data_IF_710669280276
#
_entry.id   IF_710669280276
#
_cell.length_a   1.000
_cell.length_b   1.000
_cell.length_c   1.000
_cell.angle_alpha   90.00
_cell.angle_beta   90.00
_cell.angle_gamma   90.00
#
_symmetry.space_group_name_H-M   'P 1'
#
loop_
_entity.id
_entity.type
_entity.pdbx_description
1 polymer ?
#
# COMPACT_ATOMS: atom_id res chain seq x y z
N UNK A 1 -7.57 16.36 12.83
CA UNK A 1 -7.93 15.04 12.90
C UNK A 1 -8.00 14.88 11.06
N UNK A 2 -7.15 13.68 10.64
CA UNK A 2 -7.29 13.52 9.28
C UNK A 2 -7.98 12.00 9.39
N UNK A 3 -9.07 12.44 8.18
CA UNK A 3 -9.86 11.48 7.76
C UNK A 3 -10.26 11.32 6.31
N UNK A 4 -10.83 9.91 6.00
CA UNK A 4 -11.15 9.52 4.23
C UNK A 4 -11.90 8.46 4.34
N UNK A 5 -13.87 9.64 4.11
CA UNK A 5 -14.60 9.05 4.61
C UNK A 5 -15.08 8.71 6.02
N UNK A 6 -15.17 7.50 6.33
CA UNK A 6 -15.33 6.52 7.52
C UNK A 6 -13.72 6.84 7.91
N UNK A 7 -13.09 6.69 7.97
CA UNK A 7 -11.98 6.03 8.31
C UNK A 7 -11.12 7.12 9.20
N UNK A 8 -10.70 7.04 9.88
CA UNK A 8 -9.71 7.99 10.88
C UNK A 8 -8.22 7.34 10.34
N UNK A 9 -7.72 8.60 10.04
CA UNK A 9 -5.86 8.17 9.98
C UNK A 9 -5.39 9.08 11.14
N UNK A 10 -4.43 8.18 11.58
CA UNK A 10 -3.43 8.64 13.22
C UNK A 10 -3.04 10.15 12.66
N UNK A 11 -2.83 10.69 11.27
CA UNK A 11 -1.89 11.64 11.15
C UNK A 11 -1.41 11.88 9.78
N UNK A 12 -0.95 12.99 9.14
CA UNK A 12 -1.27 13.46 7.27
C UNK A 12 -0.04 12.43 6.69
N UNK A 13 0.64 11.27 7.33
CA UNK A 13 2.15 10.69 6.79
C UNK A 13 1.27 9.00 5.70
N UNK A 14 1.16 9.34 4.74
CA UNK A 14 0.52 8.68 3.74
C UNK A 14 1.48 7.86 2.59
N UNK A 15 1.42 6.57 2.28
CA UNK A 15 2.51 5.53 1.52
C UNK A 15 2.49 5.76 0.50
N UNK A 16 2.48 6.06 -0.35
CA UNK A 16 2.30 5.59 -1.99
C UNK A 16 2.19 3.98 -2.33
N UNK A 17 1.06 3.76 -3.15
CA UNK A 17 1.31 2.10 -3.36
C UNK A 17 2.41 2.30 -4.95
N UNK A 18 2.87 1.44 -4.60
CA UNK A 18 4.60 1.01 -5.51
C UNK A 18 4.51 -0.26 -5.70
N UNK A 19 4.55 -0.68 -6.97
CA UNK A 19 4.42 -2.33 -7.46
C UNK A 19 5.61 -2.62 -7.16
N UNK A 20 5.53 -3.94 -6.55
CA UNK A 20 6.86 -4.44 -6.21
C UNK A 20 7.96 -4.35 -5.26
N UNK A 21 7.50 -3.11 -4.37
CA UNK A 21 8.06 -2.78 -3.65
C UNK A 21 7.17 -2.49 -1.90
N UNK A 22 5.76 -1.91 -2.34
CA UNK A 22 4.66 -2.54 -0.98
C UNK A 22 4.35 -3.78 -0.64
N UNK A 23 5.25 -4.66 -0.32
CA UNK A 23 5.11 -5.70 0.09
C UNK A 23 4.51 -5.50 1.71
N UNK A 24 4.53 -7.05 2.21
CA UNK A 24 3.81 -6.99 3.78
C UNK A 24 5.09 -6.84 4.63
N UNK A 25 6.33 -7.01 4.09
CA UNK A 25 7.24 -7.21 5.14
C UNK A 25 7.36 -4.81 5.31
N UNK A 26 7.54 -4.51 4.27
CA UNK A 26 7.18 -2.87 4.06
C UNK A 26 6.65 -2.40 4.60
N UNK A 27 5.17 -2.59 4.37
CA UNK A 27 3.92 -2.12 4.94
C UNK A 27 4.32 -2.36 6.32
N UNK A 28 3.99 -3.25 7.15
CA UNK A 28 4.67 -3.59 8.39
C UNK A 28 5.66 -2.64 8.82
N UNK A 29 6.56 -2.20 8.49
CA UNK A 29 7.81 -1.95 8.74
C UNK A 29 7.60 0.02 8.85
N UNK A 30 6.99 0.63 7.82
CA UNK A 30 6.43 1.53 7.31
C UNK A 30 5.20 2.32 8.42
N UNK A 31 4.53 1.15 8.77
CA UNK A 31 3.17 1.14 9.62
C UNK A 31 4.26 1.52 11.34
N UNK A 32 5.10 0.45 12.17
CA UNK A 32 5.64 0.51 12.67
C UNK A 32 6.75 2.21 12.89
N UNK A 33 6.82 2.36 12.06
CA UNK A 33 7.82 3.83 11.69
C UNK A 33 6.66 5.45 12.31
N UNK A 34 5.63 4.95 12.15
CA UNK A 34 4.46 5.70 11.95
C UNK A 34 3.78 6.28 10.74
N UNK A 35 3.68 5.45 9.97
CA UNK A 35 2.58 5.59 8.87
C UNK A 35 1.29 5.79 8.94
N UNK A 36 0.46 7.01 8.53
CA UNK A 36 -0.92 7.08 9.45
C UNK A 36 -1.75 6.05 8.56
N UNK A 37 -1.13 6.05 6.94
CA UNK A 37 -2.09 5.23 6.20
C UNK A 37 -0.95 4.46 4.96
N UNK A 38 -1.11 3.05 5.06
CA UNK A 38 -0.35 2.06 3.78
C UNK A 38 -1.36 2.01 2.74
N UNK A 39 -0.84 1.77 1.74
CA UNK A 39 -1.35 1.12 0.37
C UNK A 39 -0.96 -0.40 0.44
N UNK A 40 -1.11 -1.51 -0.32
CA UNK A 40 -0.83 -2.51 -1.04
C UNK A 40 -0.33 -1.72 -2.09
N UNK A 41 0.16 -3.02 -2.59
CA UNK A 41 1.20 -2.92 -3.87
C UNK A 41 0.30 -2.39 -4.90
N UNK A 42 0.27 -1.44 -6.13
CA UNK A 42 -0.31 -1.81 -7.39
C UNK A 42 -0.27 -2.95 -8.17
N UNK A 43 -1.46 -3.55 -8.28
CA UNK A 43 -1.85 -4.85 -9.40
C UNK A 43 -2.51 -4.38 -10.60
N UNK A 44 -1.72 -4.65 -11.58
CA UNK A 44 -2.18 -4.90 -12.57
C UNK A 44 -3.16 -5.61 -13.05
N UNK A 45 -4.51 -5.42 -13.49
CA UNK A 45 -5.56 -6.50 -14.21
C UNK A 45 -5.03 -7.09 -15.40
N UNK A 46 -4.28 -6.98 -16.17
CA UNK A 46 -3.55 -7.65 -17.27
C UNK A 46 -2.44 -8.96 -16.36
N UNK A 47 -2.05 -8.18 -15.61
CA UNK A 47 -0.92 -9.14 -15.07
C UNK A 47 -1.72 -10.22 -14.08
N UNK A 48 -3.12 -9.87 -13.81
CA UNK A 48 -4.28 -11.31 -12.90
C UNK A 48 -4.53 -11.54 -14.43
N UNK A 49 -4.99 -10.66 -15.13
CA UNK A 49 -5.50 -11.76 -16.61
C UNK A 49 -4.54 -12.54 -17.15
N UNK A 50 -3.67 -12.28 -17.70
CA UNK A 50 -2.72 -13.18 -18.35
C UNK A 50 -1.49 -13.71 -17.84
N UNK A 51 -1.88 -13.97 -16.47
CA UNK A 51 -1.39 -15.24 -15.39
C UNK A 51 -0.02 -14.59 -15.37
N UNK A 52 0.69 -13.56 -15.53
CA UNK A 52 2.02 -13.46 -15.63
C UNK A 52 3.54 -14.23 -15.17
N UNK A 53 3.27 -14.64 -16.51
CA UNK A 53 4.50 -15.84 -16.73
C UNK A 53 5.77 -15.15 -16.34
N UNK A 54 6.19 -14.67 -15.09
CA UNK A 54 7.59 -14.86 -14.51
C UNK A 54 8.32 -15.69 -16.01
N UNK A 55 8.71 -14.72 -16.92
CA UNK A 55 9.90 -15.24 -17.48
C UNK A 55 11.50 -15.34 -16.94
#
# INVERSE_FOLDING_TARGET
MFQIGDVEIKNRVVVAPMAGISNSAFRLTVKEFGAGLVCCEMISDKGIAYRNKKN
#
